data_IF_992822466496
#
_entry.id   IF_992822466496
#
_cell.length_a   1.000
_cell.length_b   1.000
_cell.length_c   1.000
_cell.angle_alpha   90.00
_cell.angle_beta   90.00
_cell.angle_gamma   90.00
#
_symmetry.space_group_name_H-M   'P 1'
#
loop_
_entity.id
_entity.type
_entity.pdbx_description
1 polymer ?
#
# COMPACT_ATOMS: atom_id res chain seq x y z
N UNK A 1 26.30 1.04 11.86
CA UNK A 1 25.38 1.97 12.64
C UNK A 1 24.34 2.44 11.25
N UNK A 2 23.25 2.06 11.05
CA UNK A 2 22.46 2.15 10.03
C UNK A 2 20.69 2.90 10.20
N UNK A 3 21.06 2.55 11.34
CA UNK A 3 19.21 3.00 11.81
C UNK A 3 19.10 3.72 12.69
N UNK A 4 19.65 4.86 12.32
CA UNK A 4 19.53 6.39 13.06
C UNK A 4 20.02 7.63 13.05
N UNK A 5 21.23 7.42 11.44
CA UNK A 5 21.85 8.98 11.16
C UNK A 5 20.86 9.74 9.63
N UNK A 6 20.71 10.33 10.18
CA UNK A 6 20.30 11.55 8.65
C UNK A 6 20.87 11.55 7.81
N UNK A 7 20.11 11.74 6.75
CA UNK A 7 21.06 11.88 5.52
C UNK A 7 21.60 13.11 5.42
N UNK A 8 23.47 13.11 5.22
CA UNK A 8 24.03 13.63 5.83
C UNK A 8 23.72 15.08 4.41
N UNK A 9 22.64 15.07 3.22
CA UNK A 9 22.71 15.52 2.31
C UNK A 9 21.54 16.16 2.51
N UNK A 10 20.89 17.62 2.15
CA UNK A 10 19.23 17.44 1.78
C UNK A 10 19.26 17.18 0.66
N UNK A 11 17.82 16.68 0.63
CA UNK A 11 17.28 15.84 -0.36
C UNK A 11 16.66 17.64 -1.28
N UNK A 12 17.41 17.83 -2.38
CA UNK A 12 17.11 18.98 -3.27
C UNK A 12 16.83 18.64 -4.43
N UNK A 13 15.98 17.58 -4.91
CA UNK A 13 15.37 17.32 -6.08
C UNK A 13 13.67 17.28 -5.59
N UNK A 14 12.77 17.05 -4.17
CA UNK A 14 11.94 17.40 -3.66
C UNK A 14 11.48 19.21 -3.69
N UNK A 15 12.74 19.87 -3.64
CA UNK A 15 12.18 21.49 -4.25
C UNK A 15 11.37 21.95 -4.55
N UNK A 16 11.30 21.37 -5.73
CA UNK A 16 10.22 21.53 -7.27
C UNK A 16 8.64 21.51 -6.47
N UNK A 17 8.81 20.71 -5.40
CA UNK A 17 7.52 20.00 -4.88
C UNK A 17 7.04 20.87 -3.73
N UNK A 18 7.70 21.94 -3.21
CA UNK A 18 7.30 22.78 -1.81
C UNK A 18 6.79 24.08 -2.58
N UNK A 19 6.76 24.46 -4.04
CA UNK A 19 6.11 25.60 -4.72
C UNK A 19 4.68 24.78 -4.70
N UNK A 20 3.69 25.48 -4.08
CA UNK A 20 2.08 25.00 -4.56
C UNK A 20 1.68 24.82 -5.89
N UNK A 21 2.20 25.51 -6.59
CA UNK A 21 1.72 26.26 -7.98
C UNK A 21 2.30 24.77 -8.78
N UNK A 22 3.40 24.51 -8.36
CA UNK A 22 4.62 23.58 -9.36
C UNK A 22 4.44 21.81 -8.63
N UNK A 23 3.56 21.88 -7.61
CA UNK A 23 2.83 20.61 -7.49
C UNK A 23 1.27 20.35 -7.78
N UNK A 24 0.74 20.96 -7.46
CA UNK A 24 -0.76 20.83 -8.03
C UNK A 24 -0.36 20.62 -9.65
N UNK A 25 0.10 21.44 -10.47
CA UNK A 25 0.72 21.16 -11.64
C UNK A 25 1.18 19.91 -12.07
N UNK A 26 2.19 19.67 -11.21
CA UNK A 26 2.63 18.25 -11.33
C UNK A 26 1.22 16.77 -10.88
N UNK A 27 0.86 17.20 -9.88
CA UNK A 27 -0.52 16.13 -9.76
C UNK A 27 -1.25 15.78 -10.56
N UNK A 28 -2.24 17.45 -11.52
CA UNK A 28 -2.59 17.28 -12.22
C UNK A 28 -1.78 17.04 -13.68
N UNK A 29 -0.65 16.41 -13.89
CA UNK A 29 -0.32 16.31 -14.96
C UNK A 29 0.12 14.49 -15.03
N UNK A 30 -0.57 13.96 -13.75
CA UNK A 30 -0.22 11.91 -13.63
C UNK A 30 -1.69 11.64 -14.45
N UNK A 31 -1.09 10.40 -14.27
CA UNK A 31 -2.39 9.28 -14.78
C UNK A 31 -3.27 8.87 -14.21
N UNK A 32 -4.33 9.83 -13.77
CA UNK A 32 -5.12 8.82 -12.53
C UNK A 32 -6.37 7.90 -13.17
N UNK A 33 -6.26 7.72 -14.70
CA UNK A 33 -7.09 6.72 -15.04
C UNK A 33 -6.40 5.41 -15.00
N UNK A 34 -6.23 5.03 -15.96
CA UNK A 34 -5.99 3.47 -16.22
C UNK A 34 -4.60 3.28 -15.17
N UNK A 35 -3.52 3.82 -15.35
CA UNK A 35 -2.34 3.62 -14.47
C UNK A 35 -2.98 4.14 -12.81
N UNK A 36 -3.27 4.24 -12.22
CA UNK A 36 -3.33 5.03 -10.91
C UNK A 36 -2.68 4.00 -10.08
N UNK A 37 -2.13 2.90 -10.00
CA UNK A 37 -1.41 2.42 -9.41
C UNK A 37 0.14 2.42 -9.45
N UNK A 38 0.63 3.11 -10.84
CA UNK A 38 1.81 3.71 -10.74
C UNK A 38 1.72 5.20 -10.43
N UNK A 39 0.79 6.01 -10.51
CA UNK A 39 0.62 7.13 -10.47
C UNK A 39 0.80 7.12 -8.65
N UNK A 40 0.24 6.44 -7.91
CA UNK A 40 0.31 6.38 -6.65
C UNK A 40 1.67 5.95 -6.43
N UNK A 41 2.47 5.33 -6.45
CA UNK A 41 4.00 4.81 -6.43
C UNK A 41 4.32 6.19 -6.42
N UNK A 42 4.18 6.51 -7.45
CA UNK A 42 5.73 8.06 -7.42
C UNK A 42 4.93 9.61 -6.77
N UNK A 43 3.88 9.30 -6.08
CA UNK A 43 2.98 10.11 -5.12
C UNK A 43 3.77 9.96 -3.73
N UNK A 44 3.16 8.96 -3.63
CA UNK A 44 3.89 7.72 -2.21
C UNK A 44 5.29 8.33 -1.90
N UNK A 45 6.17 8.19 -3.26
CA UNK A 45 7.44 8.45 -3.03
C UNK A 45 7.67 10.14 -2.34
N UNK A 46 7.04 10.98 -3.42
CA UNK A 46 7.12 12.20 -3.35
C UNK A 46 6.83 12.80 -1.23
N UNK A 47 5.26 12.24 -1.39
CA UNK A 47 5.06 12.18 0.43
C UNK A 47 6.11 11.94 1.32
N UNK A 48 6.28 10.76 0.77
CA UNK A 48 7.38 10.23 1.95
C UNK A 48 8.99 11.34 1.93
N UNK A 49 9.20 11.41 0.85
CA UNK A 49 10.55 12.34 1.09
C UNK A 49 10.15 13.93 1.75
N UNK A 50 8.72 14.60 1.42
CA UNK A 50 8.21 15.20 2.55
C UNK A 50 8.29 15.01 3.67
N UNK A 51 7.99 14.30 4.31
CA UNK A 51 7.63 13.89 5.62
C UNK A 51 8.98 13.59 5.64
N UNK A 52 9.97 12.67 5.75
CA UNK A 52 11.47 12.72 5.84
C UNK A 52 12.29 14.26 5.74
N UNK A 53 11.94 15.36 5.08
CA UNK A 53 12.55 16.63 4.83
C UNK A 53 12.21 17.23 6.42
N UNK A 54 11.07 17.14 6.55
CA UNK A 54 10.26 17.72 7.65
C UNK A 54 10.84 16.97 8.76
N UNK A 55 10.79 15.93 8.83
CA UNK A 55 10.88 15.32 10.31
C UNK A 55 12.38 15.37 11.02
N UNK A 56 13.32 14.74 9.84
CA UNK A 56 14.75 14.57 9.63
C UNK A 56 15.87 15.93 9.36
N UNK A 57 15.12 16.42 8.67
CA UNK A 57 16.26 18.12 8.30
C UNK A 57 15.53 19.11 7.97
N UNK A 58 14.36 19.06 9.61
CA UNK A 58 13.72 20.53 9.80
C UNK A 58 12.68 21.35 8.93
N UNK A 59 13.00 20.86 7.81
CA UNK A 59 12.75 21.67 6.35
C UNK A 59 10.76 21.44 6.39
N UNK A 60 10.62 23.27 7.03
CA UNK A 60 9.33 23.36 7.42
C UNK A 60 8.35 24.13 5.23
N UNK A 61 8.96 24.22 4.97
CA UNK A 61 8.29 24.41 3.55
C UNK A 61 7.97 22.67 3.22
N UNK A 62 8.69 21.71 3.73
CA UNK A 62 8.31 20.60 2.67
C UNK A 62 7.16 19.97 3.52
N UNK A 63 7.08 20.23 4.75
CA UNK A 63 5.49 20.21 6.03
C UNK A 63 4.58 20.64 5.31
N UNK A 64 4.45 22.20 4.65
CA UNK A 64 3.66 22.92 3.86
C UNK A 64 2.79 22.00 3.11
N UNK A 65 4.23 21.88 2.16
CA UNK A 65 4.11 20.92 0.57
C UNK A 65 3.30 19.69 1.02
N UNK A 66 3.47 18.91 1.77
CA UNK A 66 2.85 17.74 2.24
C UNK A 66 1.59 18.00 2.87
N UNK A 67 0.84 18.78 3.44
CA UNK A 67 -0.20 19.36 3.50
C UNK A 67 -1.04 19.46 2.68
N UNK A 68 -0.55 20.11 1.59
CA UNK A 68 -1.45 20.21 -0.53
C UNK A 68 -1.27 19.28 -0.80
N UNK A 69 -0.40 18.34 -0.49
CA UNK A 69 -0.16 16.70 -1.59
C UNK A 69 -1.75 16.35 -0.77
N UNK A 70 -1.58 16.45 0.68
CA UNK A 70 -2.38 15.39 1.29
C UNK A 70 -3.84 16.24 0.73
N UNK A 71 -3.96 17.52 0.93
CA UNK A 71 -4.99 18.11 0.47
C UNK A 71 -5.97 17.84 -0.96
N UNK A 72 -4.85 17.76 -1.84
CA UNK A 72 -5.19 17.31 -3.14
C UNK A 72 -5.59 16.04 -3.26
N UNK A 73 -4.83 15.32 -2.29
CA UNK A 73 -5.40 13.38 -2.09
C UNK A 73 -6.93 13.53 -1.72
N UNK A 74 -7.12 14.70 -0.81
CA UNK A 74 -8.90 14.20 -0.46
C UNK A 74 -9.65 14.60 -1.73
N UNK A 75 -9.29 16.00 -2.30
CA UNK A 75 -10.23 16.50 -3.07
C UNK A 75 -10.52 15.57 -4.66
N UNK A 76 -9.43 14.98 -4.79
CA UNK A 76 -8.99 13.43 -5.72
C UNK A 76 -9.88 12.63 -5.66
N UNK A 77 -9.82 12.03 -4.21
CA UNK A 77 -10.43 10.76 -4.03
C UNK A 77 -12.01 11.03 -4.12
N UNK A 78 -12.92 10.03 -5.20
CA UNK A 78 -13.78 9.69 -5.23
C UNK A 78 -14.89 9.19 -4.04
N UNK A 79 -15.86 10.50 -3.39
CA UNK A 79 -16.89 10.45 -2.27
C UNK A 79 -17.73 9.05 -2.34
N UNK A 80 -18.19 8.39 -3.76
CA UNK A 80 -18.81 7.45 -3.74
C UNK A 80 -18.18 6.55 -3.36
N UNK A 81 -16.66 6.24 -3.28
CA UNK A 81 -15.89 4.91 -3.23
C UNK A 81 -14.56 5.10 -2.14
N UNK A 82 -14.37 6.24 -2.23
CA UNK A 82 -13.80 6.57 -1.28
C UNK A 82 -11.57 6.67 -1.64
N UNK A 83 -12.08 5.60 -2.93
CA UNK A 83 -11.22 5.37 -3.80
C UNK A 83 -10.21 6.47 -4.69
N UNK A 84 -9.18 5.90 -5.46
CA UNK A 84 -8.76 6.85 -6.67
C UNK A 84 -8.61 6.24 -7.59
N UNK A 85 -9.00 6.88 -9.09
CA UNK A 85 -8.85 6.25 -10.90
C UNK A 85 -10.29 6.84 -11.18
N UNK A 86 -10.20 7.66 -11.72
CA UNK A 86 -10.87 9.08 -13.19
C UNK A 86 -12.29 7.81 -13.09
N UNK A 87 -13.03 7.24 -12.63
CA UNK A 87 -14.02 6.94 -13.30
C UNK A 87 -13.73 5.70 -14.58
N UNK A 88 -12.04 5.06 -14.76
CA UNK A 88 -12.17 4.38 -15.76
C UNK A 88 -12.04 2.80 -15.15
N UNK A 89 -12.17 2.71 -13.46
CA UNK A 89 -12.38 1.29 -13.05
C UNK A 89 -14.08 1.01 -12.54
N UNK A 90 -13.81 -0.27 -13.12
CA UNK A 90 -15.55 -0.68 -12.57
C UNK A 90 -15.31 -1.72 -11.33
N UNK A 91 -15.33 -1.14 -9.93
CA UNK A 91 -14.97 -1.69 -8.90
C UNK A 91 -15.88 -3.05 -9.27
N UNK A 92 -17.02 -3.12 -9.77
CA UNK A 92 -17.70 -4.96 -9.89
C UNK A 92 -16.45 -5.48 -10.38
N UNK A 93 -15.44 -5.45 -11.17
CA UNK A 93 -14.40 -6.15 -11.52
C UNK A 93 -13.29 -6.44 -10.63
N UNK A 94 -12.93 -7.50 -10.45
CA UNK A 94 -12.46 -7.34 -8.95
C UNK A 94 -10.69 -7.38 -9.60
N UNK A 95 -10.28 -7.28 -10.44
CA UNK A 95 -8.88 -7.25 -10.84
C UNK A 95 -9.28 -5.37 -10.95
N UNK A 96 -9.49 -4.34 -11.41
CA UNK A 96 -9.91 -3.49 -11.55
C UNK A 96 -10.03 -2.82 -9.74
N UNK A 97 -10.92 -3.22 -8.75
CA UNK A 97 -10.92 -3.05 -7.57
C UNK A 97 -9.54 -3.08 -6.68
N UNK A 98 -8.71 -4.51 -6.99
CA UNK A 98 -7.56 -4.47 -6.65
C UNK A 98 -6.49 -4.14 -6.86
N UNK A 99 -6.88 -3.08 -8.13
CA UNK A 99 -5.74 -2.21 -8.61
C UNK A 99 -6.02 -1.15 -7.77
N UNK A 100 -7.10 -0.50 -7.55
CA UNK A 100 -7.90 0.34 -6.83
C UNK A 100 -7.17 0.53 -5.51
N UNK A 101 -7.41 -0.69 -4.75
CA UNK A 101 -6.79 -0.84 -3.41
C UNK A 101 -5.16 -0.49 -3.25
N UNK A 102 -4.58 -0.91 -4.43
CA UNK A 102 -3.13 -1.25 -4.21
C UNK A 102 -2.48 0.45 -4.32
N UNK A 103 -3.52 0.98 -5.15
CA UNK A 103 -3.41 2.91 -5.57
C UNK A 103 -3.45 3.24 -4.24
N UNK A 104 -4.47 3.14 -3.54
CA UNK A 104 -4.85 3.83 -2.08
C UNK A 104 -4.53 3.73 -1.27
N UNK A 105 -4.02 2.36 -0.91
CA UNK A 105 -3.05 1.47 0.23
C UNK A 105 -1.62 2.79 0.47
N UNK A 106 -0.81 3.20 -1.22
CA UNK A 106 0.17 4.20 -1.32
C UNK A 106 -0.15 5.13 -0.60
N UNK A 107 -1.08 6.19 -0.91
CA UNK A 107 -1.86 7.17 -0.16
C UNK A 107 -1.91 6.72 1.18
N UNK A 108 -2.77 5.94 1.70
CA UNK A 108 -3.29 5.73 3.12
C UNK A 108 -1.98 5.66 3.95
N UNK A 109 -0.75 5.28 3.60
CA UNK A 109 0.31 4.95 4.53
C UNK A 109 1.04 6.86 4.28
N UNK A 110 0.58 7.77 3.98
CA UNK A 110 1.25 8.91 4.07
C UNK A 110 0.22 9.60 5.39
N UNK A 111 -1.21 9.52 5.59
CA UNK A 111 -2.05 9.68 6.47
C UNK A 111 -1.77 8.79 7.86
N UNK A 112 -1.26 7.54 7.93
CA UNK A 112 -0.87 6.77 9.10
C UNK A 112 0.13 7.34 9.40
N UNK A 113 1.05 7.83 8.49
CA UNK A 113 2.35 8.06 9.28
C UNK A 113 2.11 9.30 9.70
N UNK A 114 1.25 10.34 9.41
CA UNK A 114 0.88 11.49 9.96
C UNK A 114 -0.06 11.55 11.20
N UNK A 115 -0.36 9.52 11.63
CA UNK A 115 -1.62 9.77 12.49
C UNK A 115 -2.81 9.97 12.52
N UNK A 116 -3.18 10.37 10.86
CA UNK A 116 -4.62 11.18 10.74
C UNK A 116 -5.37 9.87 10.23
N UNK A 117 -6.64 10.18 10.51
CA UNK A 117 -7.84 9.54 9.66
C UNK A 117 -7.70 9.60 8.12
N UNK A 118 -7.90 8.40 7.49
CA UNK A 118 -8.00 8.89 5.92
C UNK A 118 -9.30 8.84 5.26
N UNK A 119 -9.71 9.18 4.57
CA UNK A 119 -11.10 9.97 3.42
C UNK A 119 -11.42 8.39 3.67
N UNK A 120 -12.68 8.59 3.77
CA UNK A 120 -13.84 7.33 3.34
C UNK A 120 -13.50 6.24 4.19
N UNK A 121 -12.53 5.84 5.62
CA UNK A 121 -12.64 4.86 6.06
C UNK A 121 -13.40 3.26 6.04
N UNK A 122 -14.71 3.78 6.17
CA UNK A 122 -15.33 2.99 5.87
C UNK A 122 -15.72 2.41 4.31
N UNK A 123 -15.75 2.87 3.34
CA UNK A 123 -15.47 2.36 2.18
C UNK A 123 -14.42 2.10 1.99
N UNK A 124 -12.94 2.37 2.68
CA UNK A 124 -11.88 1.70 2.15
C UNK A 124 -12.31 0.25 2.67
N UNK A 125 -13.27 -0.02 4.12
CA UNK A 125 -12.83 -1.35 4.70
C UNK A 125 -13.67 -2.40 3.65
N UNK A 126 -14.57 -1.47 3.33
CA UNK A 126 -15.90 -2.37 2.44
C UNK A 126 -15.34 -2.81 0.58
N UNK A 127 -14.32 -1.95 0.44
CA UNK A 127 -13.71 -2.24 -0.72
C UNK A 127 -12.21 -3.15 -0.47
N UNK A 128 -11.45 -2.94 0.44
CA UNK A 128 -10.51 -3.75 0.56
C UNK A 128 -10.94 -5.25 1.20
N UNK A 129 -12.40 -5.71 1.88
CA UNK A 129 -12.66 -6.81 2.38
C UNK A 129 -12.93 -7.36 0.61
N UNK A 130 -13.63 -7.11 -0.12
CA UNK A 130 -14.18 -7.57 -1.26
C UNK A 130 -12.98 -7.86 -2.32
N UNK A 131 -11.73 -7.45 -2.07
CA UNK A 131 -10.45 -8.21 -2.45
C UNK A 131 -9.93 -9.58 -1.93
N UNK A 132 -10.60 -10.01 -0.66
CA UNK A 132 -10.13 -10.86 -0.26
C UNK A 132 -10.48 -12.36 -0.88
N UNK A 133 -9.67 -13.24 -1.61
CA UNK A 133 -9.89 -14.38 -2.38
C UNK A 133 -10.27 -15.36 -1.71
N UNK A 134 -10.98 -16.58 -1.85
CA UNK A 134 -11.16 -17.87 -1.16
C UNK A 134 -10.37 -18.44 -0.68
N UNK A 135 -8.65 -18.30 -1.27
CA UNK A 135 -7.92 -18.97 -0.06
C UNK A 135 -7.27 -18.48 0.87
N UNK A 136 -8.09 -16.95 1.15
CA UNK A 136 -7.48 -16.09 2.32
C UNK A 136 -6.55 -15.27 2.19
N UNK A 137 -5.88 -15.30 0.88
CA UNK A 137 -4.80 -13.97 0.48
C UNK A 137 -5.82 -12.91 0.00
N UNK A 138 -5.74 -12.09 -0.59
CA UNK A 138 -6.12 -10.33 -1.20
C UNK A 138 -5.27 -10.08 -2.57
N UNK A 139 -6.35 -10.08 -3.37
CA UNK A 139 -5.55 -9.50 -4.80
C UNK A 139 -6.61 -10.51 -5.50
N UNK A 140 -6.78 -9.74 -6.76
CA UNK A 140 -7.78 -10.68 -8.11
C UNK A 140 -7.21 -10.39 -9.43
N UNK A 141 -5.99 -10.72 -9.66
CA UNK A 141 -5.41 -11.73 -10.89
C UNK A 141 -4.56 -10.21 -10.98
N UNK A 142 -4.44 -9.00 -11.11
CA UNK A 142 -3.78 -8.18 -10.98
C UNK A 142 -2.11 -7.98 -11.51
N UNK A 143 -1.26 -9.30 -10.57
CA UNK A 143 -0.07 -9.67 -10.91
C UNK A 143 -0.13 -10.89 -11.30
N UNK A 144 -1.29 -12.00 -11.79
CA UNK A 144 -1.26 -13.08 -12.46
C UNK A 144 -2.31 -13.45 -12.70
N UNK A 145 -2.87 -13.22 -14.18
CA UNK A 145 -3.72 -13.62 -14.53
C UNK A 145 -4.51 -14.78 -14.73
N UNK A 146 -3.48 -16.12 -15.06
CA UNK A 146 -3.54 -17.44 -15.16
C UNK A 146 -4.01 -17.83 -13.63
N UNK A 147 -3.56 -17.39 -12.42
CA UNK A 147 -4.33 -17.78 -11.64
C UNK A 147 -4.44 -16.70 -10.46
N UNK A 148 -5.55 -16.22 -10.52
CA UNK A 148 -6.19 -15.16 -10.10
C UNK A 148 -6.03 -15.03 -8.51
N UNK A 149 -6.53 -16.02 -8.04
CA UNK A 149 -6.11 -16.43 -6.26
C UNK A 149 -4.98 -16.61 -5.86
N UNK A 150 -3.96 -16.56 -6.18
CA UNK A 150 -2.56 -16.66 -5.76
C UNK A 150 -1.93 -15.33 -5.70
N UNK A 151 -2.51 -14.56 -4.83
CA UNK A 151 -1.84 -13.00 -4.42
C UNK A 151 -0.43 -12.82 -4.29
N UNK A 152 -0.02 -11.78 -4.55
CA UNK A 152 1.52 -11.61 -4.59
C UNK A 152 1.52 -10.64 -2.87
N UNK A 153 3.10 -11.08 -2.75
CA UNK A 153 3.47 -10.27 -1.04
C UNK A 153 2.38 -8.78 -1.06
N UNK A 154 2.54 -7.74 -2.39
CA UNK A 154 2.30 -6.69 -1.95
C UNK A 154 0.90 -6.66 -1.83
N UNK A 155 -0.21 -7.47 -2.56
CA UNK A 155 -1.81 -7.47 -2.48
C UNK A 155 -1.73 -7.96 -1.26
N UNK A 156 -1.39 -8.41 -0.52
CA UNK A 156 -1.62 -9.35 0.65
C UNK A 156 -1.38 -7.58 2.07
N UNK A 157 -0.52 -7.41 1.83
CA UNK A 157 0.10 -6.06 2.40
C UNK A 157 -0.92 -4.94 2.76
N UNK A 158 -1.06 -5.00 1.11
CA UNK A 158 -1.98 -3.46 0.52
C UNK A 158 -3.48 -3.75 1.41
N UNK A 159 -3.48 -4.96 1.61
CA UNK A 159 -5.09 -4.91 2.25
C UNK A 159 -5.18 -5.18 3.55
N UNK A 160 -3.96 -6.12 4.30
CA UNK A 160 -3.84 -6.13 5.31
C UNK A 160 -3.43 -5.13 6.50
N UNK A 161 -2.62 -4.18 5.92
CA UNK A 161 -2.16 -3.13 6.84
C UNK A 161 -2.82 -2.27 6.68
N UNK A 162 -3.92 -1.40 6.14
CA UNK A 162 -4.66 -0.52 6.13
C UNK A 162 -6.02 -1.50 7.24
N UNK A 163 -6.30 -2.30 7.22
CA UNK A 163 -7.34 -3.10 7.86
C UNK A 163 -6.77 -3.22 9.01
N UNK A 164 -5.79 -3.33 9.56
CA UNK A 164 -5.15 -3.35 11.20
C UNK A 164 -5.34 -2.28 11.49
N UNK A 165 -4.71 -1.24 10.56
CA UNK A 165 -4.87 0.19 11.28
C UNK A 165 -6.26 1.19 11.49
N UNK A 166 -6.98 0.38 10.71
CA UNK A 166 -8.32 0.90 10.84
C UNK A 166 -9.18 0.23 12.43
N UNK A 167 -8.82 -0.91 12.59
CA UNK A 167 -9.48 -1.37 13.35
C UNK A 167 -9.94 -1.14 14.85
N UNK A 168 -8.41 0.22 15.33
CA UNK A 168 -8.57 0.48 16.44
C UNK A 168 -9.61 2.09 16.24
N UNK A 169 -9.57 2.41 14.84
CA UNK A 169 -9.74 3.62 14.62
C UNK A 169 -11.52 4.06 14.22
N UNK A 170 -12.35 2.76 13.89
CA UNK A 170 -13.47 2.64 13.62
C UNK A 170 -13.88 1.00 14.07
N UNK A 171 -15.31 0.80 14.55
CA UNK A 171 -15.99 -0.60 14.71
C UNK A 171 -16.62 -0.99 13.76
N UNK A 172 -16.67 -0.26 12.27
CA UNK A 172 -17.41 -0.35 11.23
C UNK A 172 -16.85 -1.90 10.35
N UNK A 173 -17.91 -2.80 10.46
CA UNK A 173 -17.60 -4.36 10.17
C UNK A 173 -16.21 -4.97 11.12
N UNK A 174 -16.36 -4.55 11.78
CA UNK A 174 -15.00 -4.76 12.88
C UNK A 174 -14.85 -6.61 13.17
N UNK A 175 -16.04 -7.38 13.05
CA UNK A 175 -15.77 -8.99 13.17
C UNK A 175 -15.27 -9.39 11.81
N UNK A 176 -16.06 -9.10 10.63
CA UNK A 176 -15.87 -8.92 9.11
C UNK A 176 -14.23 -9.09 8.93
N UNK A 177 -14.05 -7.81 9.46
CA UNK A 177 -12.18 -7.29 9.28
C UNK A 177 -11.20 -8.61 10.31
N UNK A 178 -11.76 -8.77 11.60
CA UNK A 178 -11.02 -9.84 12.05
C UNK A 178 -11.17 -11.15 11.72
N UNK A 179 -12.25 -11.88 10.92
CA UNK A 179 -12.56 -12.77 10.31
C UNK A 179 -11.64 -12.78 9.18
N UNK A 180 -11.67 -11.74 8.16
CA UNK A 180 -10.68 -12.05 7.17
C UNK A 180 -9.00 -11.75 7.63
N UNK A 181 -8.78 -10.76 8.60
CA UNK A 181 -7.22 -10.88 8.67
C UNK A 181 -7.04 -12.77 9.81
N UNK A 182 -7.78 -13.16 10.17
CA UNK A 182 -7.61 -14.72 10.72
C UNK A 182 -7.59 -15.30 9.61
N UNK A 183 -7.89 -15.59 8.08
CA UNK A 183 -8.40 -16.33 7.29
C UNK A 183 -6.77 -15.88 6.34
N UNK A 184 -6.24 -14.26 6.33
CA UNK A 184 -5.04 -14.33 6.07
C UNK A 184 -3.93 -14.68 6.41
N UNK A 185 -3.73 -15.27 7.90
CA UNK A 185 -2.60 -15.63 8.72
C UNK A 185 -2.20 -17.28 8.01
N UNK A 186 -3.16 -17.80 7.84
CA UNK A 186 -2.53 -18.63 7.26
C UNK A 186 -2.14 -19.02 5.90
N UNK A 187 -2.97 -18.09 5.23
CA UNK A 187 -1.99 -17.71 3.51
C UNK A 187 -0.83 -17.31 3.45
N UNK A 188 -0.10 -16.42 4.50
CA UNK A 188 0.91 -15.46 4.36
C UNK A 188 1.76 -16.63 5.05
N UNK A 189 1.64 -17.44 5.84
CA UNK A 189 2.37 -18.07 6.16
C UNK A 189 2.61 -19.62 4.97
N UNK A 190 1.66 -19.56 4.56
CA UNK A 190 1.79 -20.84 3.77
C UNK A 190 3.24 -20.53 2.23
N UNK A 191 3.53 -18.79 2.10
CA UNK A 191 4.42 -18.16 1.36
C UNK A 191 5.89 -18.31 1.88
N UNK A 192 5.92 -19.05 2.84
CA UNK A 192 7.19 -18.92 3.53
C UNK A 192 7.77 -20.28 3.04
N UNK A 193 9.29 -20.21 2.76
CA UNK A 193 10.09 -21.42 2.03
C UNK A 193 10.25 -22.23 3.05
N UNK A 194 11.15 -23.09 2.62
CA UNK A 194 12.40 -24.00 3.96
C UNK A 194 13.46 -23.35 4.29
N UNK A 195 13.75 -22.45 3.62
CA UNK A 195 14.84 -20.90 4.28
C UNK A 195 14.63 -20.06 5.53
N UNK A 196 12.75 -20.17 5.59
CA UNK A 196 12.80 -19.06 5.77
C UNK A 196 12.22 -17.93 5.23
N UNK A 197 12.66 -17.55 3.95
CA UNK A 197 12.66 -16.53 3.48
C UNK A 197 11.18 -16.82 2.93
N UNK A 198 10.46 -15.64 2.14
CA UNK A 198 9.24 -15.71 1.23
C UNK A 198 9.42 -15.76 -0.36
N UNK A 199 8.38 -16.27 -0.66
CA UNK A 199 8.14 -16.07 -2.33
C UNK A 199 7.22 -15.04 -2.57
N UNK A 200 7.23 -14.47 -3.21
CA UNK A 200 6.11 -12.95 -4.15
C UNK A 200 4.83 -13.92 -3.99
N UNK A 201 4.68 -14.58 -5.00
CA UNK A 201 3.60 -15.75 -5.44
C UNK A 201 3.96 -17.04 -5.24
N UNK A 202 3.39 -18.27 -4.67
CA UNK A 202 3.71 -19.08 -4.40
C UNK A 202 3.57 -20.42 -5.99
N UNK A 203 4.70 -20.68 -6.56
CA UNK A 203 4.67 -21.31 -7.34
C UNK A 203 5.08 -21.08 -8.75
N UNK A 204 5.50 -19.52 -8.68
CA UNK A 204 6.37 -18.82 -9.70
C UNK A 204 7.34 -18.06 -9.13
N UNK A 205 8.23 -18.00 -10.57
CA UNK A 205 9.64 -16.80 -10.21
C UNK A 205 8.99 -15.28 -10.38
N UNK A 206 10.05 -14.65 -9.82
CA UNK A 206 9.50 -12.81 -9.78
C UNK A 206 10.90 -12.22 -10.30
N UNK A 207 10.34 -11.03 -10.94
CA UNK A 207 11.52 -10.21 -11.28
C UNK A 207 10.70 -8.60 -10.98
N UNK A 208 11.49 -8.12 -10.28
CA UNK A 208 11.26 -6.70 -10.04
C UNK A 208 12.32 -5.19 -10.62
N UNK A 209 11.35 -5.12 -11.65
CA UNK A 209 12.45 -3.91 -12.17
C UNK A 209 13.50 -4.05 -12.96
N UNK A 210 14.40 -5.04 -12.03
CA UNK A 210 15.69 -5.68 -12.77
C UNK A 210 16.09 -6.88 -13.03
N UNK A 211 16.61 -7.37 -14.00
CA UNK A 211 17.27 -8.85 -13.99
C UNK A 211 17.85 -9.56 -12.51
N UNK A 212 18.46 -8.66 -11.73
CA UNK A 212 19.71 -8.78 -10.61
C UNK A 212 18.52 -8.46 -9.67
N UNK A 213 17.30 -8.16 -9.64
CA UNK A 213 16.04 -8.68 -8.29
C UNK A 213 15.18 -9.71 -8.68
N UNK A 214 15.45 -10.74 -9.21
CA UNK A 214 14.88 -11.90 -10.14
C UNK A 214 14.81 -12.73 -8.50
N UNK A 215 13.94 -13.72 -8.35
CA UNK A 215 13.95 -14.76 -8.03
C UNK A 215 13.02 -16.06 -8.53
N UNK A 216 13.78 -16.74 -8.40
CA UNK A 216 13.82 -18.19 -9.08
C UNK A 216 12.71 -19.22 -8.34
N UNK A 217 11.58 -19.91 -9.06
CA UNK A 217 10.63 -20.46 -8.77
C UNK A 217 10.67 -21.22 -7.33
N UNK A 218 9.51 -21.08 -6.73
CA UNK A 218 9.98 -20.89 -5.12
C UNK A 218 10.96 -20.49 -4.50
N UNK A 219 11.77 -20.25 -4.45
CA UNK A 219 13.23 -19.52 -3.74
C UNK A 219 12.77 -17.87 -3.53
N UNK A 220 12.70 -17.99 -2.49
CA UNK A 220 12.64 -16.58 -1.95
C UNK A 220 13.43 -15.16 -2.05
N UNK A 221 12.95 -14.51 -1.85
CA UNK A 221 13.68 -12.94 -2.08
C UNK A 221 13.75 -11.85 -1.27
N UNK A 222 14.57 -11.24 -0.85
CA UNK A 222 14.41 -10.01 -0.16
C UNK A 222 13.01 -9.09 -0.01
N UNK A 223 12.59 -8.51 -1.08
CA UNK A 223 11.46 -7.74 -1.46
C UNK A 223 10.33 -8.81 -0.40
N UNK A 224 9.97 -9.89 -1.31
CA UNK A 224 8.49 -10.62 -0.67
C UNK A 224 8.98 -10.97 0.85
N UNK A 225 10.38 -11.35 1.41
CA UNK A 225 10.10 -12.05 2.85
C UNK A 225 10.31 -10.34 3.27
N UNK A 226 10.44 -9.22 3.37
CA UNK A 226 10.10 -7.67 3.52
C UNK A 226 8.36 -7.75 3.69
N UNK A 227 7.77 -7.38 2.42
CA UNK A 227 6.48 -7.73 2.70
C UNK A 227 5.31 -8.82 3.60
N UNK A 228 5.93 -9.91 3.20
CA UNK A 228 5.37 -11.18 4.24
C UNK A 228 5.54 -11.03 5.44
N UNK A 229 6.54 -10.69 5.91
CA UNK A 229 7.02 -10.23 7.49
C UNK A 229 6.74 -9.21 7.71
N UNK A 230 6.15 -8.24 7.11
CA UNK A 230 5.49 -7.29 7.62
C UNK A 230 4.00 -7.46 8.02
N UNK A 231 3.02 -8.03 6.92
CA UNK A 231 2.25 -8.70 7.07
C UNK A 231 2.11 -9.39 8.45
N UNK A 232 2.93 -10.06 8.78
CA UNK A 232 2.50 -10.83 10.02
C UNK A 232 3.19 -10.00 10.97
N UNK A 233 3.89 -9.30 11.26
CA UNK A 233 3.94 -8.00 12.27
C UNK A 233 2.44 -7.37 12.56
N UNK A 234 1.60 -6.64 11.25
CA UNK A 234 0.36 -6.28 11.47
C UNK A 234 -0.72 -7.49 11.84
N UNK A 235 -0.80 -8.37 11.31
CA UNK A 235 -1.59 -9.37 11.53
C UNK A 235 -1.32 -9.57 13.24
N UNK A 236 0.12 -9.60 14.07
CA UNK A 236 0.45 -9.94 15.32
C UNK A 236 -0.22 -9.06 16.33
N UNK A 237 -0.47 -7.48 15.49
CA UNK A 237 -1.13 -6.55 16.20
C UNK A 237 -2.58 -6.66 16.07
N UNK A 238 -2.98 -6.55 14.89
CA UNK A 238 -4.36 -7.42 14.60
C UNK A 238 -5.05 -8.00 15.37
N UNK A 239 -4.54 -9.02 15.85
CA UNK A 239 -4.62 -10.55 16.65
C UNK A 239 -4.45 -11.04 17.48
N UNK A 240 -4.11 -9.91 18.34
CA UNK A 240 -3.28 -10.06 19.52
C UNK A 240 -3.35 -11.65 20.49
N UNK A 241 -4.55 -12.65 20.36
CA UNK A 241 -5.43 -13.44 21.19
C UNK A 241 -4.44 -14.40 20.01
N UNK A 242 -4.26 -14.74 18.82
CA UNK A 242 -3.34 -15.80 18.07
C UNK A 242 -1.51 -15.65 18.39
N UNK A 243 -1.25 -15.09 19.24
CA UNK A 243 0.09 -15.58 19.55
C UNK A 243 0.41 -16.61 20.50
#
# INVERSE_FOLDING_TARGET
>A
HCLGENAKKRLTWIDRFKDEKKLKSWLDRQDWGYRVDYTSNTVQDVGIFLQYARDFQGDAEAGQALRQLLDYLVDKADPSTGLWGDGEYDLRDEKHRSRAIQAAYHFWLLWFYEREMIPYPELAVDHILKTQNKNGGFGCGVHNRKYPYNSSACEDIDSIDPLVRLLPLTDYRRDDVIQSLQRSLPWVIGHQTDSGSYVFKRGLGFEYGHPELNAKLNVGGMFPTWFRTLSLAMLGQGLPETN
#
